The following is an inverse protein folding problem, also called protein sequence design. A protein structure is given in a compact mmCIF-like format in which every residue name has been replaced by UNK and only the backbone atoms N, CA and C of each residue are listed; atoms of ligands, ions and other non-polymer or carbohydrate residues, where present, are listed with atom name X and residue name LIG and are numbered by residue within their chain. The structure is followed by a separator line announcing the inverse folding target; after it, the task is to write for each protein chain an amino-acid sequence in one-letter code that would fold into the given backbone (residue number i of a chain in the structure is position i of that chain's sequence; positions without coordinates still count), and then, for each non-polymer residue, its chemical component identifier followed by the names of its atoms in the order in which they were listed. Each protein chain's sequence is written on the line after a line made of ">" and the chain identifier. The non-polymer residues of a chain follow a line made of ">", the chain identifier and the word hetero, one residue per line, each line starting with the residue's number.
data_IF_991941510323
#
_entry.id   IF_991941510323
#
_cell.length_a   1.000
_cell.length_b   1.000
_cell.length_c   1.000
_cell.angle_alpha   90.00
_cell.angle_beta   90.00
_cell.angle_gamma   90.00
#
_symmetry.space_group_name_H-M   'P 1'
#
loop_
_entity.id
_entity.type
_entity.pdbx_description
1 polymer ?
#
# COMPACT_ATOMS: atom_id res chain seq x y z
N UNK A 1 -9.26 6.21 3.83
CA UNK A 1 -8.03 5.47 4.39
C UNK A 1 -8.73 4.59 5.75
N UNK A 2 -9.31 3.55 6.08
CA UNK A 2 -9.80 2.76 7.22
C UNK A 2 -8.81 2.14 7.90
N UNK A 3 -8.39 2.78 9.14
CA UNK A 3 -7.78 2.29 9.73
C UNK A 3 -8.62 1.57 10.84
N UNK A 4 -7.93 -0.13 10.41
CA UNK A 4 -8.79 -0.92 11.29
C UNK A 4 -7.64 -1.26 12.74
N UNK A 5 -8.25 -0.41 13.49
CA UNK A 5 -7.89 -0.84 15.30
C UNK A 5 -8.18 -2.44 15.36
N UNK A 6 -6.99 -3.52 15.60
CA UNK A 6 -7.79 -4.35 16.32
C UNK A 6 -7.72 -4.42 17.91
N UNK A 7 -9.15 -4.57 18.23
CA UNK A 7 -9.51 -4.29 20.08
C UNK A 7 -9.55 -6.47 20.27
N UNK A 8 -8.10 -6.30 20.72
CA UNK A 8 -8.54 -7.80 21.54
C UNK A 8 -9.23 -8.23 22.38
N UNK A 9 -10.21 -9.38 22.19
CA UNK A 9 -11.20 -9.47 23.18
C UNK A 9 -10.50 -10.23 24.64
N UNK A 10 -10.38 -9.56 25.61
CA UNK A 10 -10.80 -10.69 26.91
C UNK A 10 -12.01 -10.79 27.51
N UNK A 11 -12.17 -11.84 27.53
CA UNK A 11 -13.41 -12.43 28.88
C UNK A 11 -14.52 -12.07 29.08
N UNK A 12 -15.56 -13.17 28.57
CA UNK A 12 -16.71 -12.85 29.22
C UNK A 12 -17.20 -12.64 30.35
N UNK A 13 -18.41 -12.03 29.94
CA UNK A 13 -19.68 -11.79 30.63
C UNK A 13 -20.76 -11.33 30.50
N UNK A 14 -21.63 -11.57 30.00
CA UNK A 14 -23.09 -10.37 29.46
C UNK A 14 -23.67 -9.16 30.10
N UNK A 15 -23.68 -8.33 28.55
CA UNK A 15 -24.73 -7.41 29.05
C UNK A 15 -24.15 -6.60 27.84
N UNK A 16 -25.66 -5.79 27.29
CA UNK A 16 -25.37 -4.79 25.76
C UNK A 16 -24.81 -3.23 26.50
N UNK A 17 -23.60 -3.45 26.44
CA UNK A 17 -22.82 -2.69 26.71
C UNK A 17 -22.46 -1.85 25.10
N UNK A 18 -23.83 -0.51 24.96
CA UNK A 18 -23.51 0.27 23.98
C UNK A 18 -22.12 1.06 24.05
N UNK A 19 -21.57 0.54 23.05
CA UNK A 19 -20.21 1.57 23.08
C UNK A 19 -20.25 3.24 23.89
N UNK A 20 -19.83 3.14 24.81
CA UNK A 20 -20.13 4.52 25.88
C UNK A 20 -19.74 5.75 25.64
N UNK A 21 -19.30 5.79 23.87
CA UNK A 21 -18.67 6.91 23.36
C UNK A 21 -19.92 7.91 23.29
N UNK A 22 -19.93 9.45 23.52
CA UNK A 22 -20.13 10.55 23.18
C UNK A 22 -20.15 11.51 22.42
N UNK A 23 -20.81 12.25 22.03
CA UNK A 23 -20.38 12.91 20.87
C UNK A 23 -19.05 14.40 21.69
N UNK A 24 -19.28 14.31 22.63
CA UNK A 24 -17.98 15.15 23.54
C UNK A 24 -16.61 14.39 23.58
N UNK A 25 -16.81 13.17 23.33
CA UNK A 25 -15.44 12.29 23.10
C UNK A 25 -14.74 12.69 21.76
N UNK A 26 -15.73 13.49 20.69
CA UNK A 26 -15.01 14.01 19.40
C UNK A 26 -14.91 15.13 19.35
N UNK A 27 -15.27 15.96 20.35
CA UNK A 27 -14.66 17.67 20.06
C UNK A 27 -13.64 17.95 19.83
N UNK A 28 -13.51 18.56 18.89
CA UNK A 28 -12.05 19.35 18.79
C UNK A 28 -11.63 20.18 19.72
N UNK A 29 -12.45 21.04 20.36
CA UNK A 29 -12.32 22.04 21.24
C UNK A 29 -10.61 21.38 22.39
N UNK A 30 -9.64 22.53 21.95
CA UNK A 30 -8.04 21.77 22.98
C UNK A 30 -7.45 20.72 22.00
N UNK A 31 -7.65 20.80 21.61
CA UNK A 31 -6.31 19.65 20.22
C UNK A 31 -5.81 20.78 19.67
N UNK A 32 -4.69 21.66 20.10
CA UNK A 32 -4.32 22.68 19.12
C UNK A 32 -2.22 21.78 19.06
N UNK A 33 -2.34 20.61 19.22
CA UNK A 33 -1.69 19.97 19.19
C UNK A 33 -1.15 19.36 17.70
N UNK A 34 -0.24 19.81 16.89
CA UNK A 34 0.06 19.40 15.89
C UNK A 34 0.49 18.01 15.58
N UNK A 35 -0.59 16.85 14.61
CA UNK A 35 -0.24 15.36 14.65
C UNK A 35 0.61 15.27 13.66
N UNK A 36 1.82 14.92 13.94
CA UNK A 36 3.20 14.17 12.92
C UNK A 36 2.83 13.48 12.12
N UNK A 37 2.70 13.93 10.59
CA UNK A 37 2.47 13.05 9.53
C UNK A 37 3.52 11.89 9.64
N UNK A 38 3.26 10.78 9.77
CA UNK A 38 4.16 9.23 10.20
C UNK A 38 4.05 8.64 8.81
N UNK A 39 3.29 8.46 7.88
CA UNK A 39 2.88 8.01 6.46
C UNK A 39 2.74 8.52 5.00
N UNK A 40 3.21 8.08 3.89
CA UNK A 40 3.03 8.76 3.07
C UNK A 40 2.96 7.25 1.91
N UNK A 41 1.84 7.99 0.59
CA UNK A 41 2.11 6.94 -0.13
C UNK A 41 2.74 7.17 -1.29
N UNK A 42 3.55 6.19 -2.17
CA UNK A 42 4.34 6.27 -3.26
C UNK A 42 3.28 5.94 -3.99
N UNK A 43 2.86 6.45 -5.72
CA UNK A 43 2.29 6.00 -6.95
C UNK A 43 3.48 6.43 -7.82
N UNK A 44 3.69 5.74 -8.55
CA UNK A 44 4.66 5.86 -10.04
C UNK A 44 4.08 5.68 -11.25
N UNK A 45 3.20 4.77 -11.15
CA UNK A 45 2.54 3.62 -11.84
C UNK A 45 1.14 3.78 -12.44
N UNK A 46 -0.03 4.84 -11.04
CA UNK A 46 -1.09 5.22 -12.03
C UNK A 46 -1.32 6.29 -12.99
N UNK A 47 -1.62 5.83 -14.36
CA UNK A 47 -1.85 6.68 -15.59
C UNK A 47 -2.46 8.16 -15.42
N UNK A 48 -2.91 8.43 -14.47
CA UNK A 48 -3.33 10.12 -14.29
C UNK A 48 -2.80 10.76 -13.20
N UNK A 49 -1.90 10.19 -13.03
CA UNK A 49 -0.61 10.89 -11.90
C UNK A 49 0.46 11.22 -12.92
N UNK A 50 1.03 12.45 -12.46
CA UNK A 50 2.19 12.53 -13.39
C UNK A 50 3.23 11.94 -13.10
N UNK A 51 3.89 11.07 -14.02
CA UNK A 51 5.02 10.30 -13.59
C UNK A 51 6.11 11.37 -13.82
N UNK A 52 6.98 10.79 -12.62
CA UNK A 52 8.25 12.20 -12.26
C UNK A 52 9.68 12.03 -13.08
N UNK A 53 9.20 10.56 -13.81
CA UNK A 53 11.00 9.96 -14.26
C UNK A 53 12.27 10.44 -13.76
N UNK A 54 11.98 10.05 -12.29
CA UNK A 54 13.11 10.21 -11.51
C UNK A 54 13.90 8.49 -11.53
N UNK A 55 15.17 9.43 -11.77
CA UNK A 55 16.32 8.04 -10.88
C UNK A 55 16.33 7.17 -9.61
N UNK A 56 17.61 7.22 -9.58
CA UNK A 56 17.67 6.78 -7.83
C UNK A 56 18.19 8.01 -7.50
N UNK A 57 18.67 8.89 -8.13
CA UNK A 57 19.18 10.27 -7.25
C UNK A 57 18.37 10.80 -7.07
N UNK A 58 17.05 11.17 -7.87
CA UNK A 58 15.98 12.21 -7.76
C UNK A 58 15.18 11.21 -6.07
N UNK A 59 15.02 10.25 -6.60
CA UNK A 59 14.33 9.43 -5.43
C UNK A 59 14.95 9.36 -3.80
N UNK A 60 16.10 8.98 -4.27
CA UNK A 60 17.06 9.25 -2.35
C UNK A 60 16.78 10.75 -1.97
N UNK A 61 16.91 11.65 -3.24
CA UNK A 61 16.52 12.95 -2.34
C UNK A 61 15.15 13.30 -1.56
N UNK A 62 14.36 12.57 -2.42
CA UNK A 62 12.66 12.75 -1.81
C UNK A 62 12.43 11.65 -0.20
N UNK A 63 12.97 10.85 -0.72
CA UNK A 63 13.68 9.48 0.74
C UNK A 63 13.93 10.13 1.89
N UNK A 64 15.13 11.04 1.04
CA UNK A 64 15.84 11.78 2.65
C UNK A 64 15.00 12.94 3.10
N UNK A 65 13.89 13.57 1.98
CA UNK A 65 13.48 14.58 2.45
C UNK A 65 12.17 14.15 3.59
N UNK A 66 11.16 13.12 2.88
CA UNK A 66 10.24 11.97 3.38
C UNK A 66 10.89 12.19 5.25
N UNK A 67 12.02 11.20 5.52
CA UNK A 67 12.37 11.13 6.88
C UNK A 67 12.60 12.37 7.84
N UNK A 68 13.34 13.61 7.31
CA UNK A 68 13.88 14.99 7.75
C UNK A 68 11.97 15.61 8.58
N UNK A 69 11.19 14.90 7.80
CA UNK A 69 10.05 15.90 7.86
C UNK A 69 8.97 14.56 9.01
N UNK A 70 10.19 13.64 9.13
CA UNK A 70 9.22 12.59 10.35
C UNK A 70 8.53 11.43 9.71
N UNK A 71 8.69 11.33 8.42
CA UNK A 71 7.77 10.25 7.64
C UNK A 71 8.87 9.21 8.08
N UNK A 72 8.50 8.21 8.82
CA UNK A 72 8.76 6.59 9.04
C UNK A 72 8.66 5.56 8.14
N UNK A 73 6.83 5.78 7.37
CA UNK A 73 6.41 4.72 6.75
C UNK A 73 6.02 5.03 5.39
N UNK A 74 6.18 4.03 4.38
CA UNK A 74 6.46 4.39 3.21
C UNK A 74 5.32 3.42 2.38
N UNK A 75 3.82 3.61 1.83
CA UNK A 75 3.14 2.58 1.28
C UNK A 75 3.08 2.66 -0.27
N UNK A 76 3.63 2.13 -1.20
CA UNK A 76 3.47 1.75 -2.30
C UNK A 76 1.96 1.26 -2.84
N UNK A 77 1.57 2.69 -3.44
CA UNK A 77 0.03 2.16 -2.92
C UNK A 77 -0.44 1.15 -4.04
N UNK A 78 0.39 0.83 -5.04
CA UNK A 78 0.08 -0.50 -6.33
C UNK A 78 1.39 -1.17 -6.91
N UNK A 79 1.37 -2.27 -6.93
CA UNK A 79 2.85 -2.82 -7.40
C UNK A 79 2.70 -2.61 -9.23
N UNK A 80 0.95 -2.81 -9.30
CA UNK A 80 0.96 -2.07 -10.78
C UNK A 80 -0.65 -2.15 -10.87
N UNK A 81 -0.96 -1.28 -12.09
CA UNK A 81 -2.51 -0.71 -12.50
C UNK A 81 -2.67 -0.68 -14.21
N UNK A 82 -3.76 -2.24 -14.07
CA UNK A 82 -4.16 -2.71 -16.00
C UNK A 82 -2.55 -3.20 -16.60
N UNK A 83 -2.39 -2.18 -17.19
CA UNK A 83 -1.81 -2.74 -17.93
C UNK A 83 0.07 -1.87 -17.28
N UNK A 84 0.62 -1.42 -16.47
CA UNK A 84 1.65 -0.69 -15.49
C UNK A 84 1.74 -1.12 -14.58
N UNK A 85 3.11 -1.77 -14.34
CA UNK A 85 3.40 -2.25 -13.58
C UNK A 85 5.41 -1.73 -12.94
N UNK A 86 5.46 -1.50 -11.44
CA UNK A 86 6.33 -1.43 -11.32
C UNK A 86 7.62 -1.96 -11.33
N UNK A 87 7.70 -3.50 -11.26
CA UNK A 87 8.93 -3.80 -11.65
C UNK A 87 8.95 -5.25 -12.62
N UNK A 88 9.39 -5.82 -13.29
CA UNK A 88 9.14 -6.87 -14.19
C UNK A 88 9.13 -8.37 -13.12
N UNK A 89 7.62 -8.69 -12.33
CA UNK A 89 6.95 -9.72 -11.85
C UNK A 89 6.56 -10.87 -13.62
N UNK A 90 7.27 -12.02 -13.04
CA UNK A 90 7.04 -13.02 -14.12
C UNK A 90 5.78 -13.46 -14.29
N UNK A 91 4.75 -13.24 -13.07
CA UNK A 91 3.22 -14.06 -13.09
C UNK A 91 2.65 -13.22 -13.49
N UNK A 92 2.89 -11.58 -14.12
CA UNK A 92 2.19 -10.71 -14.19
C UNK A 92 2.37 -10.87 -15.70
N UNK A 93 3.58 -10.53 -16.46
CA UNK A 93 4.29 -10.84 -17.51
C UNK A 93 4.05 -12.16 -18.49
N UNK A 94 3.03 -13.18 -17.65
CA UNK A 94 3.02 -14.97 -18.16
C UNK A 94 1.31 -14.31 -18.36
N UNK A 95 0.95 -14.06 -17.87
CA UNK A 95 -0.30 -14.02 -17.21
C UNK A 95 -1.08 -12.27 -17.94
N UNK A 96 -0.86 -11.62 -18.47
CA UNK A 96 -1.54 -10.26 -18.89
C UNK A 96 -0.10 -9.54 -19.53
N UNK A 97 -1.17 -8.12 -20.65
CA UNK A 97 -0.34 -7.95 -21.28
C UNK A 97 0.30 -6.50 -20.41
N UNK A 98 1.65 -6.60 -20.21
CA UNK A 98 2.32 -5.25 -18.94
C UNK A 98 2.95 -5.07 -19.37
N UNK A 99 3.62 -3.65 -19.26
CA UNK A 99 5.10 -2.43 -19.51
C UNK A 99 5.30 -2.63 -18.19
N UNK A 100 6.83 -2.76 -17.84
CA UNK A 100 7.68 -2.11 -16.72
C UNK A 100 8.56 -0.97 -17.41
N UNK A 101 9.04 -0.26 -16.48
CA UNK A 101 10.01 0.68 -16.26
C UNK A 101 11.11 0.00 -16.49
N UNK A 102 11.97 0.65 -17.22
CA UNK A 102 13.88 -0.27 -17.26
C UNK A 102 14.43 -0.01 -15.88
N UNK A 103 13.83 0.13 -15.14
CA UNK A 103 14.41 0.56 -13.56
C UNK A 103 13.43 -0.84 -12.59
N UNK A 104 14.18 -1.32 -12.17
CA UNK A 104 13.16 -2.26 -10.71
C UNK A 104 12.63 -1.00 -10.16
N UNK A 105 11.69 -0.37 -9.95
CA UNK A 105 11.72 0.26 -8.62
C UNK A 105 11.25 0.09 -7.27
N UNK A 106 10.68 -1.39 -7.18
CA UNK A 106 10.50 -1.77 -6.08
C UNK A 106 11.64 -1.98 -5.17
N UNK A 107 13.01 -2.51 -5.65
CA UNK A 107 14.10 -2.80 -5.40
C UNK A 107 14.89 -1.66 -4.95
N UNK A 108 14.10 -0.33 -5.66
CA UNK A 108 14.97 0.90 -5.61
C UNK A 108 14.73 1.25 -4.27
N UNK A 109 13.10 1.20 -4.21
CA UNK A 109 12.27 2.03 -3.16
C UNK A 109 12.77 1.21 -2.04
N UNK A 110 12.85 -0.25 -1.85
CA UNK A 110 13.07 -1.05 -0.87
C UNK A 110 14.50 -0.91 -0.26
N UNK A 111 15.54 -0.31 -1.10
CA UNK A 111 16.67 -0.32 -0.75
C UNK A 111 16.95 1.35 -0.10
N UNK A 112 16.08 2.04 -0.84
CA UNK A 112 15.85 3.71 0.15
C UNK A 112 15.33 3.58 1.04
N UNK A 113 14.14 3.05 1.25
CA UNK A 113 13.31 2.71 2.89
C UNK A 113 14.80 1.98 3.94
N UNK A 114 15.51 1.04 3.40
CA UNK A 114 16.27 0.19 4.51
C UNK A 114 17.16 1.66 4.87
N UNK A 115 17.62 1.93 3.60
CA UNK A 115 18.54 3.27 3.71
C UNK A 115 18.50 4.39 4.80
N UNK A 116 17.19 4.70 5.01
CA UNK A 116 16.56 5.53 5.57
C UNK A 116 16.02 5.54 6.84
N UNK A 117 15.69 3.77 7.22
CA UNK A 117 14.99 2.98 8.58
C UNK A 117 13.99 3.25 8.46
N UNK A 118 12.93 3.80 7.26
CA UNK A 118 11.45 3.32 6.68
C UNK A 118 10.85 2.22 7.02
N UNK A 119 9.61 2.40 7.45
CA UNK A 119 8.75 0.94 7.03
C UNK A 119 8.52 0.79 5.28
N UNK A 120 8.63 0.20 4.93
CA UNK A 120 7.49 -0.41 4.07
C UNK A 120 6.73 -1.27 3.83
N UNK A 121 5.68 -0.70 2.86
CA UNK A 121 4.41 -1.48 2.73
C UNK A 121 4.44 -1.94 1.23
N UNK A 122 4.06 -3.08 0.54
CA UNK A 122 3.83 -3.30 -0.65
C UNK A 122 2.85 -3.10 -1.27
N UNK A 123 1.99 -2.21 -1.96
CA UNK A 123 0.85 -2.58 -2.49
C UNK A 123 0.79 -3.34 -3.45
N UNK A 124 -0.35 -4.34 -3.52
CA UNK A 124 -0.79 -5.34 -4.02
C UNK A 124 -1.33 -4.95 -6.10
N UNK A 125 -1.39 -5.84 -7.10
CA UNK A 125 -1.56 -5.60 -8.43
C UNK A 125 -2.99 -4.95 -8.51
N UNK A 126 -3.70 -3.94 -9.17
CA UNK A 126 -4.78 -3.74 -9.35
C UNK A 126 -5.32 -3.93 -11.31
N UNK A 127 -5.55 -5.07 -11.24
CA UNK A 127 -6.07 -5.57 -12.95
C UNK A 127 -6.88 -3.98 -14.15
N UNK A 128 -7.47 -3.53 -13.18
CA UNK A 128 -8.31 -2.13 -13.38
C UNK A 128 -9.63 -2.97 -14.07
N UNK A 129 -9.72 -4.32 -13.90
CA UNK A 129 -10.87 -4.89 -14.58
C UNK A 129 -11.50 -5.97 -13.97
N UNK A 130 -10.83 -7.14 -13.42
CA UNK A 130 -11.38 -8.17 -12.91
C UNK A 130 -12.13 -7.88 -11.58
N UNK A 131 -12.00 -7.29 -10.82
CA UNK A 131 -12.68 -7.11 -9.80
C UNK A 131 -13.61 -6.31 -9.58
N UNK A 132 -14.04 -4.92 -10.72
CA UNK A 132 -14.96 -4.26 -11.36
C UNK A 132 -16.22 -5.44 -12.20
N UNK A 133 -15.86 -5.95 -12.55
CA UNK A 133 -16.70 -7.41 -13.95
C UNK A 133 -17.04 -8.22 -12.92
N UNK A 134 -16.59 -8.31 -11.02
CA UNK A 134 -17.08 -9.53 -10.35
C UNK A 134 -16.13 -10.65 -10.76
N UNK A 135 -14.96 -10.30 -11.19
CA UNK A 135 -14.06 -11.42 -11.16
C UNK A 135 -12.96 -11.62 -10.14
N UNK A 136 -13.43 -11.74 -9.00
CA UNK A 136 -12.95 -11.72 -8.05
C UNK A 136 -11.64 -12.79 -7.50
N UNK A 137 -12.14 -13.94 -8.16
CA UNK A 137 -11.20 -15.73 -7.65
C UNK A 137 -10.12 -15.13 -8.71
N UNK A 138 -9.89 -14.71 -10.31
CA UNK A 138 -9.17 -14.22 -10.85
C UNK A 138 -8.37 -12.96 -10.23
N UNK A 139 -8.53 -11.80 -9.66
CA UNK A 139 -8.08 -11.07 -9.14
C UNK A 139 -7.01 -12.09 -8.05
N UNK A 140 -7.74 -12.39 -7.30
CA UNK A 140 -7.08 -13.23 -5.67
C UNK A 140 -6.08 -13.69 -6.27
N UNK A 141 -6.19 -15.21 -7.15
CA UNK A 141 -5.36 -16.07 -7.83
C UNK A 141 -4.11 -15.45 -8.61
N UNK A 142 -4.50 -13.81 -8.90
CA UNK A 142 -3.32 -13.37 -9.66
C UNK A 142 -2.25 -12.84 -8.83
N UNK A 143 -2.38 -12.14 -7.47
CA UNK A 143 -2.60 -11.61 -6.29
C UNK A 143 -1.64 -12.55 -5.62
N UNK A 144 -2.14 -14.00 -5.11
CA UNK A 144 -1.12 -14.93 -4.10
C UNK A 144 -0.25 -15.16 -5.03
N UNK A 145 -0.02 -15.40 -6.59
CA UNK A 145 1.28 -15.67 -7.02
C UNK A 145 2.24 -14.42 -7.05
N UNK A 146 1.72 -13.33 -7.05
CA UNK A 146 2.32 -12.03 -7.07
C UNK A 146 2.85 -12.34 -5.63
N UNK A 147 2.05 -12.28 -4.54
CA UNK A 147 2.85 -12.05 -3.32
C UNK A 147 3.77 -13.10 -3.44
N UNK A 148 4.29 -14.89 -3.47
CA UNK A 148 5.10 -15.16 -3.22
C UNK A 148 6.06 -15.00 -4.00
N UNK A 149 6.11 -14.47 -5.50
CA UNK A 149 7.15 -13.83 -6.24
C UNK A 149 7.89 -13.03 -5.28
N UNK A 150 7.16 -11.99 -5.52
CA UNK A 150 7.74 -10.97 -4.15
C UNK A 150 8.03 -11.08 -2.91
N UNK A 151 7.63 -12.12 -2.49
CA UNK A 151 8.54 -12.48 -1.18
C UNK A 151 9.50 -12.94 -1.50
N UNK A 152 9.74 -13.84 -2.38
CA UNK A 152 10.95 -14.86 -2.72
C UNK A 152 11.92 -13.51 -3.30
N UNK A 153 11.89 -12.45 -4.35
CA UNK A 153 12.63 -11.19 -4.69
C UNK A 153 13.10 -10.09 -3.68
N UNK A 154 12.03 -10.12 -2.99
CA UNK A 154 12.24 -8.79 -2.19
C UNK A 154 12.40 -9.05 -0.31
N UNK A 155 11.91 -9.87 0.14
CA UNK A 155 11.49 -10.30 1.71
C UNK A 155 12.83 -10.88 2.40
N UNK A 156 13.68 -9.85 1.22
CA UNK A 156 15.18 -10.13 2.30
C UNK A 156 15.46 -8.70 3.18
N UNK A 157 14.44 -7.83 2.57
CA UNK A 157 15.04 -6.34 2.86
C UNK A 157 13.90 -5.69 4.69
N UNK A 158 14.76 -5.14 5.32
CA UNK A 158 14.76 -5.30 7.00
C UNK A 158 13.15 -4.04 6.84
N UNK A 159 13.38 -2.83 5.67
CA UNK A 159 12.17 -2.32 5.31
C UNK A 159 11.07 -2.84 5.39
N UNK A 160 10.98 -3.87 4.72
CA UNK A 160 9.92 -4.64 4.41
C UNK A 160 9.04 -5.11 5.24
N UNK A 161 7.55 -4.44 5.86
CA UNK A 161 6.75 -4.08 6.76
C UNK A 161 5.43 -5.32 6.37
N UNK A 162 5.06 -5.36 4.94
CA UNK A 162 3.95 -6.16 5.12
C UNK A 162 2.98 -5.53 3.52
N UNK A 163 1.78 -5.76 3.37
CA UNK A 163 1.00 -5.97 2.13
C UNK A 163 0.04 -4.87 2.44
N UNK A 164 0.23 -4.03 1.24
CA UNK A 164 -1.21 -3.07 1.05
C UNK A 164 -2.60 -3.67 0.23
N UNK A 165 -3.53 -3.66 0.29
CA UNK A 165 -4.59 -4.01 -0.34
C UNK A 165 -5.07 -2.66 -1.69
N UNK A 166 -4.57 -2.89 -2.41
CA UNK A 166 -4.67 -1.49 -3.77
C UNK A 166 -6.18 -1.74 -4.49
N UNK A 167 -7.43 -2.35 -4.19
CA UNK A 167 -8.04 -2.44 -5.05
C UNK A 167 -9.19 -1.28 -4.03
N UNK A 168 -10.15 -0.60 -4.48
CA UNK A 168 -10.96 0.19 -3.54
C UNK A 168 -12.10 -0.41 -3.92
N UNK A 169 -12.77 -1.21 -2.85
CA UNK A 169 -14.26 -2.20 -2.82
C UNK A 169 -15.25 -0.92 -2.11
N UNK A 170 -16.59 -0.60 -3.07
CA UNK A 170 -17.76 0.16 -2.65
C UNK A 170 -18.76 -0.14 -2.62
N UNK A 171 -20.02 -0.24 -1.72
CA UNK A 171 -21.45 -0.39 -2.14
C UNK A 171 -21.70 -0.93 -3.66
N UNK A 172 -21.05 -0.35 -4.40
CA UNK A 172 -21.16 -0.67 -5.89
C UNK A 172 -20.61 -1.55 -6.51
N UNK A 173 -19.95 -2.25 -6.07
CA UNK A 173 -18.86 -3.38 -6.58
C UNK A 173 -19.69 -4.66 -6.38
N UNK A 174 -20.16 -5.35 -7.62
CA UNK A 174 -20.91 -6.16 -7.61
C UNK A 174 -20.68 -7.40 -7.36
N UNK A 175 -21.49 -8.22 -7.20
CA UNK A 175 -21.23 -9.66 -6.84
C UNK A 175 -20.15 -9.92 -5.67
N UNK A 176 -20.10 -9.17 -4.63
CA UNK A 176 -19.33 -9.52 -3.32
C UNK A 176 -20.12 -10.50 -2.29
#
# INVERSE_FOLDING_TARGET
>A
AVVLAACSPKGAAGGDAACGLSDDDFRTEGILQAIPVRATFLDEVSWDIPHQNWGVREWDADFRAMKNMGINTVVLIRAGLGRWIAAPFECLLESEEVYYPPVDLVEMFLTLADKYGMAFYFGMYDSGKYWQEGLFQREIDLNLKLIDEVWARYGHHESFQGWYLSQEISRRTKNM
#
